data_IF_527244087030
#
_entry.id   IF_527244087030
#
_cell.length_a   1.000
_cell.length_b   1.000
_cell.length_c   1.000
_cell.angle_alpha   90.00
_cell.angle_beta   90.00
_cell.angle_gamma   90.00
#
_symmetry.space_group_name_H-M   'P 1'
#
loop_
_entity.id
_entity.type
_entity.pdbx_description
1 polymer ?
#
# COMPACT_ATOMS: atom_id res chain seq x y z
N UNK A 1 -10.87 21.95 11.13
CA UNK A 1 -10.79 20.25 10.48
C UNK A 1 -9.41 19.73 10.57
N UNK A 2 -9.65 18.67 10.95
CA UNK A 2 -8.12 18.03 10.58
C UNK A 2 -7.96 17.32 9.37
N UNK A 3 -6.76 17.43 9.44
CA UNK A 3 -6.02 17.12 8.07
C UNK A 3 -5.56 15.94 7.54
N UNK A 4 -6.10 15.07 6.68
CA UNK A 4 -5.48 13.34 6.08
C UNK A 4 -5.25 13.67 4.50
N UNK A 5 -3.84 12.77 4.89
CA UNK A 5 -3.69 12.47 3.48
C UNK A 5 -4.06 11.09 3.51
N UNK A 6 -4.52 10.88 2.03
CA UNK A 6 -4.94 9.10 2.05
C UNK A 6 -4.19 9.00 0.73
N UNK A 7 -3.66 7.66 0.91
CA UNK A 7 -2.85 7.28 -0.48
C UNK A 7 -3.95 6.25 -0.83
N UNK A 8 -4.35 6.81 -1.95
CA UNK A 8 -5.10 6.17 -3.06
C UNK A 8 -3.95 5.38 -3.98
N UNK A 9 -4.53 4.34 -4.17
CA UNK A 9 -4.07 2.84 -5.19
C UNK A 9 -4.32 2.79 -6.63
N UNK A 10 -5.40 3.72 -6.87
CA UNK A 10 -6.38 3.71 -7.44
C UNK A 10 -7.67 2.33 -7.63
N UNK A 11 -7.38 1.62 -6.03
CA UNK A 11 -8.27 0.56 -6.24
C UNK A 11 -9.57 1.06 -5.22
N UNK A 12 -10.36 0.40 -4.78
CA UNK A 12 -11.67 0.06 -3.88
C UNK A 12 -11.58 0.49 -2.48
N UNK A 13 -10.77 0.17 -2.10
CA UNK A 13 -10.93 0.29 -1.04
C UNK A 13 -10.13 1.20 -0.58
N UNK A 14 -8.79 1.86 -1.10
CA UNK A 14 -8.51 3.21 -0.86
C UNK A 14 -9.25 4.36 -0.88
N UNK A 15 -10.35 4.37 -2.53
CA UNK A 15 -11.19 5.03 -2.26
C UNK A 15 -12.38 5.78 -1.93
N UNK A 16 -12.97 3.58 -0.98
CA UNK A 16 -13.46 4.22 0.19
C UNK A 16 -13.05 4.68 1.33
N UNK A 17 -12.17 4.65 1.61
CA UNK A 17 -11.26 5.00 2.79
C UNK A 17 -11.05 6.74 2.44
N UNK A 18 -10.71 7.02 1.39
CA UNK A 18 -11.44 8.50 1.29
C UNK A 18 -12.55 9.57 1.26
N UNK A 19 -13.25 8.53 1.00
CA UNK A 19 -14.60 8.91 0.91
C UNK A 19 -15.63 8.94 2.45
N UNK A 20 -15.19 7.68 3.52
CA UNK A 20 -15.27 7.84 4.48
C UNK A 20 -14.65 8.45 5.54
N UNK A 21 -13.75 8.97 5.28
CA UNK A 21 -13.02 9.91 6.35
C UNK A 21 -13.44 11.78 5.95
N UNK A 22 -14.17 11.70 4.57
CA UNK A 22 -14.66 12.99 4.15
C UNK A 22 -16.22 12.98 4.64
N UNK A 23 -16.79 11.94 4.94
CA UNK A 23 -18.06 12.21 5.71
C UNK A 23 -18.11 11.95 6.99
N UNK A 24 -17.00 11.79 7.61
CA UNK A 24 -16.35 11.81 8.84
C UNK A 24 -15.73 13.45 9.63
N UNK A 25 -15.86 14.01 8.18
CA UNK A 25 -15.40 15.57 8.53
C UNK A 25 -13.95 15.95 8.49
N UNK A 26 -13.00 15.06 7.91
CA UNK A 26 -11.73 15.43 7.53
C UNK A 26 -11.57 16.10 6.63
N UNK A 27 -10.40 16.75 6.43
CA UNK A 27 -10.33 17.93 5.50
C UNK A 27 -9.06 17.12 4.69
N UNK A 28 -9.56 15.91 3.87
CA UNK A 28 -9.07 14.76 2.64
C UNK A 28 -8.09 15.38 1.33
N UNK A 29 -7.38 14.84 1.64
CA UNK A 29 -5.78 15.74 0.73
C UNK A 29 -6.18 13.68 0.02
N UNK A 30 -6.11 13.44 -1.34
CA UNK A 30 -5.88 11.97 -1.83
C UNK A 30 -4.14 12.05 -2.29
N UNK A 31 -3.70 11.31 -2.32
CA UNK A 31 -1.83 10.59 -3.23
C UNK A 31 -1.74 9.84 -3.59
N UNK A 32 -1.55 9.77 -4.97
CA UNK A 32 -1.09 8.75 -5.28
C UNK A 32 0.41 8.56 -5.03
N UNK A 33 1.20 7.30 -4.72
CA UNK A 33 2.69 7.58 -4.71
C UNK A 33 2.99 6.76 -6.22
N UNK A 34 3.76 7.32 -6.85
CA UNK A 34 4.74 7.41 -7.88
C UNK A 34 5.74 5.94 -7.42
N UNK A 35 5.93 5.21 -7.21
CA UNK A 35 7.00 4.22 -6.71
C UNK A 35 7.92 3.27 -7.81
N UNK A 36 6.73 2.83 -9.02
CA UNK A 36 7.54 2.00 -9.64
C UNK A 36 7.26 2.31 -10.96
N UNK A 37 8.09 2.11 -12.33
CA UNK A 37 7.36 2.22 -13.34
C UNK A 37 8.75 1.53 -14.21
N UNK A 38 8.53 0.08 -14.90
CA UNK A 38 9.71 -0.10 -15.66
C UNK A 38 10.01 0.52 -16.90
N UNK A 39 10.72 0.55 -16.98
CA UNK A 39 11.67 1.79 -18.48
C UNK A 39 11.13 1.31 -19.47
N UNK A 40 10.29 0.26 -19.87
CA UNK A 40 10.11 0.05 -21.47
C UNK A 40 8.66 -0.66 -21.52
N UNK A 41 7.89 -0.60 -20.74
CA UNK A 41 6.13 -0.81 -20.69
C UNK A 41 5.23 -0.43 -19.83
N UNK A 42 4.39 -0.19 -20.43
CA UNK A 42 3.24 0.02 -19.69
C UNK A 42 2.48 -0.98 -19.28
N UNK A 43 2.68 -1.06 -18.17
CA UNK A 43 2.09 -2.86 -17.77
C UNK A 43 0.57 -2.49 -16.95
N UNK A 44 -0.83 -2.27 -17.68
CA UNK A 44 -1.86 -2.55 -17.19
C UNK A 44 -2.04 -3.24 -16.22
N UNK A 45 -2.65 -2.62 -15.02
CA UNK A 45 -2.97 -3.52 -13.59
C UNK A 45 -2.49 -3.12 -12.41
N UNK A 46 -0.83 -2.44 -12.78
CA UNK A 46 -0.23 -2.20 -11.51
C UNK A 46 -0.90 -1.14 -10.80
N UNK A 47 -0.73 -0.79 -9.59
CA UNK A 47 -1.06 0.24 -8.73
C UNK A 47 -0.32 1.21 -8.47
N UNK A 48 0.72 1.85 -9.77
CA UNK A 48 1.34 2.91 -10.20
C UNK A 48 1.27 2.93 -11.58
N UNK A 49 0.65 2.46 -12.24
CA UNK A 49 0.66 2.56 -13.73
C UNK A 49 -0.62 3.89 -13.94
N UNK A 50 -0.10 4.77 -14.76
CA UNK A 50 -1.09 5.21 -15.38
C UNK A 50 -2.17 5.39 -15.61
N UNK A 51 -3.27 4.16 -15.53
CA UNK A 51 -4.39 4.05 -15.33
C UNK A 51 -5.07 3.86 -13.77
N UNK A 52 -3.99 3.37 -12.96
CA UNK A 52 -4.32 3.99 -11.33
C UNK A 52 -4.08 4.97 -11.27
N UNK A 53 -3.50 6.38 -11.77
CA UNK A 53 -3.48 7.80 -11.33
C UNK A 53 -4.08 8.02 -11.90
N UNK A 54 -4.97 7.56 -12.92
CA UNK A 54 -6.53 8.12 -13.78
C UNK A 54 -7.56 7.60 -12.57
N UNK A 55 -7.85 6.62 -12.69
CA UNK A 55 -9.01 5.98 -11.54
C UNK A 55 -8.79 6.65 -10.20
N UNK A 56 -7.36 7.21 -9.43
CA UNK A 56 -7.44 7.49 -8.58
C UNK A 56 -8.29 9.21 -8.71
N UNK A 57 -7.28 9.65 -9.91
CA UNK A 57 -8.16 11.32 -9.62
C UNK A 57 -9.85 11.55 -10.19
N UNK A 58 -10.09 10.37 -10.81
CA UNK A 58 -10.99 10.59 -11.13
C UNK A 58 -12.28 10.17 -9.97
N UNK A 59 -12.02 9.49 -9.07
CA UNK A 59 -12.40 9.19 -7.99
C UNK A 59 -12.28 10.55 -6.58
N UNK A 60 -11.20 11.23 -6.80
CA UNK A 60 -11.08 12.42 -6.12
C UNK A 60 -11.67 13.41 -6.93
N UNK A 61 -12.09 13.98 -8.09
CA UNK A 61 -13.10 14.71 -8.39
C UNK A 61 -14.14 14.20 -8.01
N UNK A 62 -15.21 12.92 -8.33
CA UNK A 62 -16.16 12.83 -8.07
C UNK A 62 -16.48 13.22 -6.07
N UNK A 63 -15.23 13.09 -5.45
CA UNK A 63 -15.13 13.08 -4.22
C UNK A 63 -15.09 14.62 -3.73
N UNK A 64 -14.74 15.71 -4.62
CA UNK A 64 -14.54 16.72 -5.01
C UNK A 64 -13.33 16.91 -3.25
N UNK A 65 -12.27 16.19 -3.88
CA UNK A 65 -11.19 16.51 -2.41
C UNK A 65 -10.03 17.08 -3.81
N UNK A 66 -8.40 17.59 -3.16
CA UNK A 66 -7.30 17.51 -3.87
C UNK A 66 -7.26 16.32 -3.94
N UNK A 67 -6.14 16.38 -5.48
CA UNK A 67 -5.31 14.81 -5.24
C UNK A 67 -3.82 15.39 -5.84
N UNK A 68 -2.84 14.76 -5.48
CA UNK A 68 -1.68 15.21 -5.76
C UNK A 68 -0.87 13.67 -6.69
N UNK A 69 0.18 13.32 -7.14
CA UNK A 69 1.10 12.63 -7.40
C UNK A 69 2.29 12.96 -6.99
N UNK A 70 2.98 12.32 -6.05
CA UNK A 70 4.04 12.43 -5.54
C UNK A 70 5.40 11.13 -5.63
N UNK A 71 6.33 11.90 -6.24
CA UNK A 71 7.10 10.69 -6.69
C UNK A 71 8.41 10.26 -5.19
N UNK A 72 8.48 8.87 -5.21
CA UNK A 72 8.97 8.14 -4.33
C UNK A 72 9.63 7.20 -4.99
N UNK A 73 9.97 7.01 -6.22
CA UNK A 73 10.74 5.83 -6.65
C UNK A 73 12.10 5.40 -6.27
N UNK A 74 12.58 6.38 -5.74
CA UNK A 74 13.74 6.58 -5.14
C UNK A 74 14.11 5.78 -3.85
N UNK A 75 13.11 5.91 -2.93
CA UNK A 75 12.74 5.58 -1.62
C UNK A 75 12.48 4.25 -2.19
N UNK A 76 11.27 3.98 -3.10
CA UNK A 76 10.85 2.61 -3.44
C UNK A 76 12.36 1.86 -3.64
N UNK A 77 12.78 1.85 -4.85
CA UNK A 77 13.72 1.45 -5.43
C UNK A 77 14.71 1.28 -3.95
N UNK A 78 15.49 1.78 -3.02
CA UNK A 78 16.44 1.25 -2.39
C UNK A 78 16.01 0.82 -1.14
N UNK A 79 14.95 1.04 -0.55
CA UNK A 79 14.19 0.47 0.99
C UNK A 79 13.32 -0.76 0.17
N UNK A 80 12.59 -1.34 -0.85
CA UNK A 80 11.80 -2.21 -1.32
C UNK A 80 12.60 -3.26 -2.25
N UNK A 81 12.87 -2.36 -3.50
CA UNK A 81 13.28 -3.29 -4.50
C UNK A 81 14.44 -3.99 -4.19
N UNK A 82 15.67 -3.15 -4.18
CA UNK A 82 17.24 -3.61 -3.54
C UNK A 82 17.20 -4.29 -2.55
N UNK A 83 15.83 -4.32 -1.43
CA UNK A 83 15.91 -5.08 -0.50
C UNK A 83 15.50 -6.51 -0.80
N UNK A 84 14.52 -6.49 -1.44
CA UNK A 84 13.84 -7.82 -2.28
C UNK A 84 15.08 -8.80 -2.85
N UNK A 85 15.87 -7.81 -3.81
CA UNK A 85 16.59 -8.65 -4.40
C UNK A 85 17.86 -9.28 -3.62
N UNK A 86 18.08 -8.37 -2.91
CA UNK A 86 19.26 -8.84 -2.10
C UNK A 86 18.65 -9.98 -1.04
N UNK A 87 17.63 -10.41 -0.34
CA UNK A 87 17.15 -11.23 0.49
C UNK A 87 16.96 -12.49 -0.45
N UNK A 88 16.61 -12.48 -1.81
CA UNK A 88 16.67 -13.62 -2.65
C UNK A 88 17.61 -14.41 -3.52
N UNK A 89 19.44 -12.90 -3.27
CA UNK A 89 20.44 -13.39 -3.71
C UNK A 89 21.32 -13.91 -2.29
N UNK A 90 20.73 -13.63 -1.08
CA UNK A 90 20.95 -14.35 0.28
C UNK A 90 20.35 -15.78 0.84
N UNK A 91 19.39 -16.19 -0.62
CA UNK A 91 18.71 -17.25 -0.24
C UNK A 91 17.04 -17.51 0.76
N UNK A 92 16.58 -15.82 1.25
CA UNK A 92 15.52 -15.38 1.88
C UNK A 92 14.39 -15.24 1.10
N UNK A 93 13.32 -15.32 1.74
CA UNK A 93 12.35 -15.27 0.87
C UNK A 93 11.15 -13.67 2.01
N UNK A 94 11.44 -12.32 0.89
CA UNK A 94 11.45 -11.48 1.35
C UNK A 94 9.92 -10.72 1.47
N UNK A 95 9.17 -10.13 2.45
CA UNK A 95 7.66 -9.82 1.79
C UNK A 95 7.83 -8.46 1.80
N UNK A 96 7.54 -7.61 0.02
CA UNK A 96 8.43 -6.17 -0.16
C UNK A 96 6.71 -5.86 0.57
N UNK A 97 5.87 -5.88 0.82
CA UNK A 97 4.63 -5.04 1.34
C UNK A 97 5.04 -4.41 2.37
N UNK A 98 5.72 -5.57 3.49
CA UNK A 98 6.00 -5.45 4.54
C UNK A 98 7.03 -3.89 4.78
N UNK A 99 8.12 -4.04 3.48
CA UNK A 99 8.79 -3.28 3.69
C UNK A 99 8.23 -1.51 3.12
N UNK A 100 7.62 -1.68 2.31
CA UNK A 100 6.83 -0.39 1.40
C UNK A 100 5.65 -0.16 2.28
N UNK A 101 5.24 -0.64 3.51
CA UNK A 101 4.40 0.15 4.26
C UNK A 101 5.65 0.81 5.55
N UNK A 102 6.16 -0.27 5.94
CA UNK A 102 7.50 0.83 6.72
C UNK A 102 8.01 1.91 6.66
N UNK A 103 8.84 1.82 5.48
CA UNK A 103 9.98 2.61 5.10
C UNK A 103 9.00 3.92 3.56
N UNK A 104 7.63 3.51 3.12
CA UNK A 104 7.38 4.17 2.22
C UNK A 104 6.24 5.20 2.93
N UNK A 105 5.37 4.37 3.09
CA UNK A 105 3.93 4.57 3.64
C UNK A 105 4.36 5.69 4.77
N UNK A 106 4.49 4.68 5.48
CA UNK A 106 4.72 5.43 7.09
C UNK A 106 6.11 5.91 7.75
N UNK A 107 7.38 6.60 6.71
CA UNK A 107 8.25 6.88 6.94
C UNK A 107 8.15 8.18 5.68
N UNK A 108 8.69 7.70 5.03
CA UNK A 108 8.55 8.96 3.77
C UNK A 108 7.17 9.76 3.43
N UNK A 109 6.02 8.94 2.86
CA UNK A 109 4.46 9.71 3.12
C UNK A 109 4.14 10.51 4.05
N UNK A 110 4.32 9.75 5.46
CA UNK A 110 3.87 10.38 6.21
C UNK A 110 4.44 11.76 6.67
N UNK A 111 5.82 11.59 6.64
CA UNK A 111 6.80 12.82 6.77
C UNK A 111 6.49 13.82 6.17
N UNK A 112 6.23 13.33 4.74
CA UNK A 112 6.09 14.27 3.89
C UNK A 112 4.70 14.95 3.79
N UNK A 113 3.63 14.46 4.29
CA UNK A 113 2.17 14.69 4.71
C UNK A 113 2.20 15.45 6.04
N UNK A 114 3.41 15.17 6.96
CA UNK A 114 3.33 16.36 8.34
C UNK A 114 3.78 17.53 7.87
N UNK A 115 5.03 17.89 7.12
CA UNK A 115 5.94 18.73 6.35
C UNK A 115 4.59 19.79 5.54
N UNK A 116 3.53 19.03 5.05
CA UNK A 116 2.55 20.05 4.18
C UNK A 116 1.51 20.19 5.29
N UNK A 117 1.32 20.18 6.98
CA UNK A 117 0.75 20.04 7.65
C UNK A 117 -0.34 19.56 7.79
N UNK A 118 -0.53 17.97 7.50
CA UNK A 118 -1.57 17.19 7.85
C UNK A 118 -1.16 16.48 9.11
N UNK A 119 -2.31 16.24 9.89
CA UNK A 119 -2.05 15.47 10.77
C UNK A 119 -2.20 13.80 10.92
N UNK A 120 -2.37 13.24 9.96
CA UNK A 120 -3.05 11.93 9.78
C UNK A 120 -2.48 11.53 7.88
N UNK A 121 -1.87 10.33 8.09
CA UNK A 121 -2.23 9.81 7.04
C UNK A 121 -3.24 8.59 7.17
N UNK A 122 -4.26 8.03 6.09
CA UNK A 122 -4.81 6.96 6.09
C UNK A 122 -4.50 6.19 4.72
N UNK A 123 -4.92 4.91 4.85
CA UNK A 123 -4.47 3.48 3.82
C UNK A 123 -6.03 3.40 3.38
N UNK A 124 -6.07 2.08 2.59
CA UNK A 124 -7.28 1.45 2.04
C UNK A 124 -7.15 -0.11 3.29
N UNK A 125 -6.07 -0.08 3.88
CA UNK A 125 -5.74 -1.69 4.83
C UNK A 125 -7.07 -1.67 5.60
N UNK A 126 -7.58 -3.11 5.81
CA UNK A 126 -7.73 -3.88 6.55
C UNK A 126 -7.31 -3.98 7.68
N UNK A 127 -7.26 -3.19 8.59
CA UNK A 127 -6.81 -3.22 10.08
C UNK A 127 -7.29 -2.30 11.13
N UNK A 128 -7.52 -2.07 12.32
CA UNK A 128 -7.76 -1.19 13.36
C UNK A 128 -6.32 -0.43 14.08
N UNK A 129 -6.36 0.47 13.76
CA UNK A 129 -5.53 1.32 14.98
C UNK A 129 -6.58 2.32 16.22
N UNK A 130 -6.17 1.55 17.60
CA UNK A 130 -6.92 1.97 18.38
C UNK A 130 -5.84 2.86 19.75
N UNK A 131 -5.77 3.63 20.41
CA UNK A 131 -5.65 3.96 21.83
C UNK A 131 -5.96 2.83 22.87
N UNK A 132 -5.04 2.34 23.44
CA UNK A 132 -5.71 1.28 24.49
C UNK A 132 -5.86 2.42 25.92
N UNK A 133 -7.08 2.07 26.52
CA UNK A 133 -8.12 3.02 27.68
C UNK A 133 -7.05 3.49 28.69
N UNK A 134 -6.23 2.39 29.43
CA UNK A 134 -5.38 2.35 30.41
C UNK A 134 -4.05 2.94 30.20
N UNK A 135 -3.43 2.03 29.05
CA UNK A 135 -1.76 3.13 28.93
C UNK A 135 -1.64 3.53 27.87
N UNK A 136 -2.76 4.14 27.38
CA UNK A 136 -2.81 5.31 26.57
C UNK A 136 -1.62 4.89 25.00
N UNK A 137 -1.22 3.68 25.25
CA UNK A 137 -0.20 3.28 23.72
C UNK A 137 -1.31 2.96 22.80
N UNK A 138 -1.06 3.47 21.25
CA UNK A 138 -1.53 3.00 20.20
C UNK A 138 -1.57 1.51 20.02
N UNK A 139 -2.53 0.67 19.65
CA UNK A 139 -2.24 -0.76 19.18
C UNK A 139 -3.20 -1.09 17.65
N UNK A 140 -2.21 -1.71 17.35
CA UNK A 140 -2.82 -2.60 15.85
C UNK A 140 -4.09 -3.74 16.46
N UNK A 141 -5.42 -3.59 15.39
CA UNK A 141 -6.48 -4.75 15.66
C UNK A 141 -6.36 -5.08 14.78
N UNK A 142 -6.81 -6.62 14.27
CA UNK A 142 -7.34 -7.20 13.42
C UNK A 142 -8.97 -6.33 12.50
N UNK A 143 -8.49 -6.18 11.62
CA UNK A 143 -10.53 -5.83 10.94
C UNK A 143 -11.37 -7.12 11.50
N UNK A 144 -12.33 -6.10 11.09
CA UNK A 144 -14.14 -6.95 11.25
C UNK A 144 -14.41 -7.71 10.19
N UNK A 145 -13.38 -8.39 9.51
CA UNK A 145 -13.35 -8.79 7.73
C UNK A 145 -12.35 -10.31 8.37
N UNK A 146 -13.30 -11.65 7.88
CA UNK A 146 -12.96 -12.98 8.41
C UNK A 146 -11.67 -13.30 7.20
N UNK A 147 -11.74 -12.21 5.91
CA UNK A 147 -10.95 -12.99 4.82
C UNK A 147 -9.66 -11.98 4.44
N UNK A 148 -9.78 -10.79 4.69
CA UNK A 148 -8.64 -9.92 4.17
C UNK A 148 -8.15 -9.28 5.18
N UNK A 149 -7.61 -9.22 6.29
CA UNK A 149 -7.10 -9.01 7.72
C UNK A 149 -5.71 -8.72 6.77
N UNK A 150 -5.11 -7.51 6.94
CA UNK A 150 -3.72 -7.14 6.96
C UNK A 150 -2.78 -6.49 7.83
N UNK A 151 -3.27 -7.10 9.40
CA UNK A 151 -2.14 -6.18 10.05
C UNK A 151 -0.91 -6.58 10.18
N UNK A 152 -0.62 -8.12 9.57
CA UNK A 152 0.72 -8.34 9.33
C UNK A 152 1.86 -7.73 8.46
N UNK A 153 1.16 -6.76 7.91
CA UNK A 153 1.97 -6.35 7.06
C UNK A 153 2.26 -4.49 7.45
N UNK A 154 1.91 -4.38 8.85
CA UNK A 154 1.68 -3.24 9.80
C UNK A 154 2.46 -3.47 11.25
N UNK A 155 2.96 -4.56 11.26
CA UNK A 155 3.36 -4.82 12.66
C UNK A 155 4.97 -3.80 12.99
N UNK A 156 5.53 -3.34 11.88
CA UNK A 156 6.89 -2.62 12.47
C UNK A 156 6.24 -1.25 12.95
N UNK A 157 5.20 -1.06 12.58
CA UNK A 157 4.53 0.50 12.68
C UNK A 157 5.03 0.95 14.36
N UNK A 158 5.15 2.07 14.27
CA UNK A 158 5.96 2.89 15.80
C UNK A 158 4.73 3.84 16.26
N UNK A 159 4.85 3.64 17.84
CA UNK A 159 3.75 4.61 18.59
C UNK A 159 3.74 5.93 17.88
N UNK A 160 4.61 6.36 17.36
CA UNK A 160 4.52 8.05 16.44
C UNK A 160 3.40 8.05 15.24
N UNK A 161 4.20 6.76 14.28
CA UNK A 161 3.17 6.27 13.17
C UNK A 161 2.07 5.84 13.49
N UNK A 162 1.57 5.15 14.71
CA UNK A 162 -0.15 4.83 14.59
C UNK A 162 -0.48 5.81 15.05
N UNK A 163 -0.07 6.93 15.94
CA UNK A 163 -0.88 7.90 16.67
C UNK A 163 -1.41 8.88 15.55
N UNK A 164 -0.76 8.77 13.93
CA UNK A 164 -0.90 9.63 13.27
C UNK A 164 -1.23 9.07 12.04
N UNK A 165 -2.42 7.70 12.61
CA UNK A 165 -2.63 6.71 10.83
C UNK A 165 -4.22 6.81 11.32
N UNK A 166 -5.09 6.49 10.48
CA UNK A 166 -6.02 5.95 10.75
C UNK A 166 -6.51 4.67 9.47
N UNK A 167 -7.24 3.88 9.53
CA UNK A 167 -8.06 2.93 8.87
C UNK A 167 -9.30 2.87 8.96
N UNK A 168 -9.88 3.55 7.78
CA UNK A 168 -11.38 4.02 8.00
C UNK A 168 -12.00 2.30 7.22
N UNK A 169 -11.38 1.60 6.69
CA UNK A 169 -11.80 0.64 5.97
C UNK A 169 -12.20 -1.07 6.96
N UNK A 170 -11.48 -0.45 8.12
CA UNK A 170 -11.41 -1.88 9.04
C UNK A 170 -12.14 -2.28 9.73
N UNK A 171 -12.99 -1.78 9.70
CA UNK A 171 -14.73 -1.78 10.46
C UNK A 171 -15.64 -2.47 9.32
N UNK A 172 -15.03 -2.69 8.41
CA UNK A 172 -16.18 -3.53 6.99
C UNK A 172 -15.73 -4.25 6.49
N UNK A 173 -16.53 -5.41 5.60
CA UNK A 173 -16.45 -6.40 4.66
C UNK A 173 -16.51 -5.84 3.57
N UNK A 174 -15.58 -6.56 3.01
CA UNK A 174 -15.08 -6.27 1.59
C UNK A 174 -16.45 -5.98 0.89
N UNK A 175 -17.85 -6.96 0.82
CA UNK A 175 -18.66 -6.43 0.39
C UNK A 175 -19.37 -5.57 0.46
N UNK A 176 -18.95 -4.93 1.72
CA UNK A 176 -20.22 -3.37 2.14
C UNK A 176 -18.97 -2.38 1.84
N UNK A 177 -17.78 -2.61 1.45
CA UNK A 177 -16.94 -1.75 0.52
C UNK A 177 -16.80 -1.53 -0.72
N UNK A 178 -17.37 -2.72 -1.64
CA UNK A 178 -18.27 -2.03 -2.82
C UNK A 178 -19.18 -1.80 -2.70
N UNK A 179 -20.57 -2.24 -2.41
CA UNK A 179 -21.28 -1.56 -2.18
C UNK A 179 -21.59 0.16 -1.84
N UNK A 180 -20.54 0.45 -0.90
CA UNK A 180 -20.50 2.33 -0.82
C UNK A 180 -20.18 2.84 -2.26
N UNK A 181 -19.09 1.48 -2.75
CA UNK A 181 -18.39 2.50 -3.79
C UNK A 181 -19.20 2.54 -4.83
N UNK A 182 -20.27 1.67 -5.28
CA UNK A 182 -21.43 1.64 -5.93
C UNK A 182 -22.62 2.64 -5.78
N UNK A 183 -22.77 3.16 -4.63
CA UNK A 183 -23.72 4.01 -4.28
C UNK A 183 -23.22 5.25 -4.27
N UNK A 184 -21.98 5.47 -4.32
CA UNK A 184 -21.39 6.75 -4.64
C UNK A 184 -20.80 7.09 -5.60
N UNK A 185 -21.02 6.02 -6.81
CA UNK A 185 -20.49 6.38 -8.36
C UNK A 185 -18.84 5.79 -8.49
N UNK A 186 -18.65 5.28 -7.99
CA UNK A 186 -17.23 4.84 -8.20
C UNK A 186 -16.64 3.78 -9.43
N UNK A 187 -16.25 4.13 -10.35
CA UNK A 187 -15.88 3.42 -11.30
C UNK A 187 -15.23 2.18 -10.76
N UNK A 188 -14.44 2.61 -9.96
CA UNK A 188 -13.38 1.29 -9.64
C UNK A 188 -14.06 -0.03 -8.47
N UNK A 189 -15.63 0.37 -8.22
CA UNK A 189 -16.25 -0.79 -7.06
C UNK A 189 -16.11 -1.92 -7.81
N UNK A 190 -15.76 -2.55 -9.15
CA UNK A 190 -15.90 -4.06 -9.51
C UNK A 190 -14.32 -3.72 -9.83
N UNK A 191 -13.56 -2.96 -9.81
CA UNK A 191 -11.86 -3.37 -10.18
C UNK A 191 -11.71 -4.44 -9.41
N UNK A 192 -11.36 -5.71 -10.16
CA UNK A 192 -10.30 -6.53 -8.93
C UNK A 192 -8.69 -6.52 -8.04
N UNK A 193 -9.01 -6.52 -6.75
CA UNK A 193 -8.04 -6.37 -6.28
C UNK A 193 -6.46 -6.72 -6.81
N UNK A 194 -5.51 -6.58 -6.27
CA UNK A 194 -4.08 -6.79 -6.70
C UNK A 194 -3.68 -8.43 -6.05
N UNK A 195 -3.57 -8.95 -6.76
CA UNK A 195 -3.31 -10.40 -6.43
C UNK A 195 -2.04 -10.50 -6.20
N UNK A 196 -1.01 -9.72 -6.74
CA UNK A 196 0.82 -10.24 -6.40
C UNK A 196 1.40 -9.12 -6.23
N UNK A 197 3.00 -9.29 -5.94
CA UNK A 197 3.91 -8.17 -6.25
C UNK A 197 3.27 -6.67 -6.99
N UNK A 198 3.54 -5.80 -6.49
CA UNK A 198 2.84 -4.40 -7.48
C UNK A 198 4.15 -4.49 -8.32
N UNK A 199 5.72 -4.65 -8.02
CA UNK A 199 5.93 -4.22 -9.46
C UNK A 199 6.56 -5.25 -10.33
N UNK A 200 5.72 -6.94 -9.75
CA UNK A 200 6.30 -7.93 -10.31
C UNK A 200 5.13 -8.43 -11.25
N UNK A 201 4.37 -7.48 -11.74
CA UNK A 201 2.88 -8.30 -12.13
C UNK A 201 2.66 -9.33 -12.95
N UNK A 202 3.97 -9.99 -13.85
CA UNK A 202 3.60 -11.44 -14.43
C UNK A 202 4.04 -12.14 -13.24
N UNK A 203 4.41 -12.10 -11.92
CA UNK A 203 4.45 -13.12 -11.71
C UNK A 203 6.20 -13.84 -11.49
N UNK A 204 6.95 -13.32 -12.37
CA UNK A 204 8.30 -13.69 -12.75
C UNK A 204 9.61 -13.58 -12.01
N UNK A 205 9.43 -13.58 -11.06
CA UNK A 205 10.32 -13.15 -10.04
C UNK A 205 12.14 -13.25 -10.19
N UNK A 206 12.00 -14.60 -10.95
CA UNK A 206 13.16 -14.89 -11.59
C UNK A 206 13.86 -13.78 -12.94
N UNK A 207 13.13 -13.48 -13.42
CA UNK A 207 13.33 -12.85 -14.41
C UNK A 207 13.48 -11.08 -13.66
N UNK A 208 12.77 -10.90 -13.38
CA UNK A 208 12.83 -9.44 -12.30
C UNK A 208 14.13 -9.29 -11.86
N UNK A 209 14.53 -10.52 -10.89
CA UNK A 209 15.63 -9.82 -10.48
C UNK A 209 17.43 -10.35 -11.26
N UNK A 210 17.12 -10.90 -12.35
CA UNK A 210 17.98 -11.46 -13.22
C UNK A 210 18.22 -9.67 -14.22
N UNK A 211 16.65 -8.89 -14.49
CA UNK A 211 16.91 -7.30 -14.93
C UNK A 211 17.65 -6.45 -14.31
N UNK A 212 17.23 -6.48 -12.92
CA UNK A 212 17.72 -5.38 -11.67
C UNK A 212 18.77 -5.68 -11.04
N UNK A 213 19.66 -6.61 -11.51
CA UNK A 213 20.98 -7.15 -10.99
C UNK A 213 21.81 -7.39 -11.85
N UNK A 214 23.18 -6.74 -11.27
CA UNK A 214 24.82 -7.49 -11.67
C UNK A 214 25.09 -8.80 -11.16
N UNK A 215 24.23 -9.25 -10.30
CA UNK A 215 25.10 -10.55 -9.36
C UNK A 215 24.73 -11.61 -10.35
N UNK A 216 25.90 -12.66 -10.53
CA UNK A 216 25.81 -13.70 -11.00
C UNK A 216 25.10 -14.38 -9.99
N UNK A 217 23.96 -15.25 -10.69
CA UNK A 217 23.37 -16.08 -10.12
C UNK A 217 23.88 -17.48 -10.57
N UNK A 218 23.80 -18.07 -9.91
CA UNK A 218 25.13 -19.31 -10.34
C UNK A 218 23.48 -20.32 -9.94
N UNK A 219 23.48 -21.40 -11.34
CA UNK A 219 23.46 -22.84 -10.57
C UNK A 219 23.17 -23.44 -10.03
N UNK A 220 22.06 -24.48 -9.56
CA UNK A 220 21.99 -25.18 -8.70
C UNK A 220 21.43 -26.24 -8.43
N UNK A 221 21.62 -27.38 -8.18
CA UNK A 221 20.90 -28.26 -8.16
C UNK A 221 19.45 -28.30 -6.91
N UNK A 222 18.31 -28.85 -6.96
CA UNK A 222 17.81 -29.36 -6.31
C UNK A 222 18.11 -30.37 -4.89
N UNK A 223 17.87 -30.36 -3.93
CA UNK A 223 18.40 -31.66 -2.31
C UNK A 223 17.19 -31.61 -1.48
N UNK A 224 17.17 -32.88 -1.77
CA UNK A 224 16.59 -33.08 -0.21
C UNK A 224 17.51 -32.69 1.02
N UNK A 225 16.93 -33.11 2.08
CA UNK A 225 17.07 -32.35 3.44
C UNK A 225 18.84 -33.50 4.22
N UNK A 226 19.06 -34.50 3.13
CA UNK A 226 20.15 -35.35 3.25
C UNK A 226 21.28 -35.07 2.21
N UNK A 227 21.21 -34.02 1.37
CA UNK A 227 21.95 -33.63 0.22
C UNK A 227 21.65 -34.45 -0.97
N UNK A 228 21.14 -35.16 -1.35
CA UNK A 228 20.73 -35.87 -1.91
C UNK A 228 20.14 -34.82 -3.49
N UNK A 229 20.09 -35.10 -4.62
CA UNK A 229 19.87 -34.62 -5.84
C UNK A 229 18.69 -35.11 -6.72
#
# INVERSE_FOLDING_TARGET
MKKVVVGMSGGVDSSVAAYLLKEQGYDVIGVTMEIWQPDKVEVDGSCCGLSAVEDARSVANILGIPYYVLNFRKEFKESVIDYFIDDYLNGETPNPCIACNRYVKWESLLNKSLQLGAEYIATGHYAKVEKHPTTGRYTIKTADTETKDQTYALYNLTQFQLSHTLMPVGSYEKPQIREIAEKIGLRVAHKPDSQDICFVPDGDYDKFIRENTNAVIPKGNFVDKNGNV
#
